data_IF_070888245871
#
_entry.id   IF_070888245871
#
_cell.length_a   1.000
_cell.length_b   1.000
_cell.length_c   1.000
_cell.angle_alpha   90.00
_cell.angle_beta   90.00
_cell.angle_gamma   90.00
#
_symmetry.space_group_name_H-M   'P 1'
#
loop_
_entity.id
_entity.type
_entity.pdbx_description
1 polymer ?
2 non-polymer ?
3 water ?
#
# COMPACT_ATOMS: atom_id res chain seq x y z
N UNK A 15 -7.26 19.73 28.09
CA UNK A 15 -7.63 19.95 26.65
C UNK A 15 -8.86 19.12 26.33
N UNK A 16 -9.85 19.78 25.77
CA UNK A 16 -11.16 19.20 25.57
C UNK A 16 -11.38 19.00 24.06
N UNK A 17 -12.20 18.01 23.66
CA UNK A 17 -12.38 17.76 22.23
C UNK A 17 -12.61 19.02 21.37
N UNK A 18 -13.41 19.95 21.87
CA UNK A 18 -13.74 21.19 21.15
C UNK A 18 -12.57 22.19 21.05
N UNK A 19 -11.51 21.96 21.83
CA UNK A 19 -10.30 22.78 21.80
C UNK A 19 -9.12 22.14 21.03
N UNK A 20 -9.29 20.90 20.58
CA UNK A 20 -8.23 20.16 19.87
C UNK A 20 -7.68 20.91 18.65
N UNK A 21 -8.55 21.36 17.75
CA UNK A 21 -8.12 22.06 16.54
C UNK A 21 -7.45 23.40 16.83
N UNK A 22 -7.90 24.09 17.87
CA UNK A 22 -7.29 25.34 18.32
C UNK A 22 -5.86 25.13 18.83
N UNK A 23 -5.68 24.14 19.70
CA UNK A 23 -4.38 23.82 20.30
C UNK A 23 -3.36 23.37 19.25
N UNK A 24 -3.78 22.47 18.37
CA UNK A 24 -2.90 22.00 17.30
C UNK A 24 -2.56 23.13 16.34
N UNK A 25 -3.56 23.98 16.06
CA UNK A 25 -3.41 25.11 15.15
C UNK A 25 -2.33 26.12 15.50
N UNK A 26 -1.97 26.19 16.78
CA UNK A 26 -0.86 27.05 17.21
C UNK A 26 0.53 26.56 16.74
N UNK A 27 0.64 25.28 16.40
CA UNK A 27 1.95 24.65 16.14
C UNK A 27 2.11 24.07 14.75
N UNK A 28 0.98 23.79 14.10
CA UNK A 28 1.00 23.08 12.83
C UNK A 28 -0.16 23.47 11.92
N UNK A 29 0.01 23.18 10.63
CA UNK A 29 -1.05 23.31 9.65
C UNK A 29 -2.11 22.25 9.96
N UNK A 30 -3.35 22.69 10.15
CA UNK A 30 -4.42 21.77 10.56
C UNK A 30 -5.43 21.52 9.42
N UNK A 31 -5.05 20.71 8.44
CA UNK A 31 -5.87 20.48 7.24
C UNK A 31 -6.57 19.12 7.16
N UNK A 32 -6.69 18.42 8.29
CA UNK A 32 -7.28 17.08 8.32
C UNK A 32 -8.79 17.06 8.38
N UNK A 33 -9.35 15.93 8.76
CA UNK A 33 -10.81 15.77 8.86
C UNK A 33 -11.39 16.67 9.95
N UNK A 34 -12.64 17.05 9.75
CA UNK A 34 -13.29 17.98 10.64
C UNK A 34 -13.80 17.39 11.95
N UNK A 35 -13.40 16.16 12.25
CA UNK A 35 -13.81 15.52 13.49
C UNK A 35 -12.69 15.46 14.52
N UNK A 36 -13.04 15.07 15.74
CA UNK A 36 -12.07 14.69 16.74
C UNK A 36 -12.36 13.24 17.08
N UNK A 37 -11.37 12.36 16.85
CA UNK A 37 -11.54 10.92 17.05
C UNK A 37 -11.77 10.56 18.50
N UNK A 38 -12.90 9.91 18.76
CA UNK A 38 -13.13 9.25 20.03
C UNK A 38 -12.45 7.88 20.02
N UNK A 39 -11.38 7.73 20.79
CA UNK A 39 -10.55 6.53 20.74
C UNK A 39 -11.21 5.32 21.38
N UNK A 40 -12.14 5.57 22.29
CA UNK A 40 -12.83 4.55 23.06
C UNK A 40 -14.14 4.10 22.40
N UNK A 41 -14.93 5.05 21.89
CA UNK A 41 -16.26 4.73 21.38
C UNK A 41 -16.32 4.32 19.90
N UNK A 42 -15.26 4.66 19.15
CA UNK A 42 -15.08 4.13 17.79
C UNK A 42 -14.97 2.61 17.81
N UNK A 43 -15.49 1.97 16.78
CA UNK A 43 -15.49 0.49 16.76
C UNK A 43 -15.86 -0.06 15.41
N UNK A 44 -15.11 -1.05 14.95
CA UNK A 44 -15.42 -1.72 13.70
C UNK A 44 -15.33 -0.75 12.54
N UNK A 45 -16.41 -0.66 11.77
CA UNK A 45 -16.43 0.19 10.55
C UNK A 45 -16.91 1.62 10.81
N UNK A 46 -16.90 2.01 12.09
CA UNK A 46 -17.41 3.32 12.50
C UNK A 46 -16.42 4.14 13.34
N UNK A 47 -16.18 5.37 12.90
CA UNK A 47 -15.45 6.37 13.67
C UNK A 47 -16.44 7.27 14.40
N UNK A 48 -16.14 7.58 15.66
CA UNK A 48 -17.01 8.43 16.46
C UNK A 48 -16.36 9.80 16.62
N UNK A 49 -17.10 10.85 16.26
CA UNK A 49 -16.67 12.22 16.50
C UNK A 49 -16.91 12.56 17.98
N UNK A 50 -15.84 12.87 18.71
CA UNK A 50 -15.95 13.14 20.14
C UNK A 50 -16.67 14.45 20.47
N UNK A 51 -16.79 15.35 19.49
CA UNK A 51 -17.48 16.62 19.68
C UNK A 51 -19.02 16.45 19.69
N UNK A 52 -19.56 15.75 18.68
CA UNK A 52 -21.01 15.57 18.55
C UNK A 52 -21.53 14.20 18.98
N UNK A 53 -20.67 13.18 18.96
CA UNK A 53 -21.11 11.80 19.15
C UNK A 53 -21.65 11.17 17.86
N UNK A 54 -21.58 11.89 16.75
CA UNK A 54 -21.98 11.37 15.45
C UNK A 54 -21.08 10.22 15.02
N UNK A 55 -21.69 9.22 14.39
CA UNK A 55 -20.95 8.06 13.88
C UNK A 55 -20.71 8.19 12.39
N UNK A 56 -19.49 7.84 11.96
CA UNK A 56 -19.10 7.96 10.57
C UNK A 56 -18.72 6.60 10.00
N UNK A 57 -19.32 6.26 8.86
CA UNK A 57 -19.02 5.00 8.17
C UNK A 57 -17.64 5.12 7.52
N UNK A 58 -16.76 4.20 7.89
CA UNK A 58 -15.35 4.31 7.56
C UNK A 58 -14.96 3.44 6.34
N UNK A 59 -14.82 4.09 5.18
CA UNK A 59 -14.29 3.44 3.97
C UNK A 59 -12.90 4.00 3.66
N UNK A 60 -12.18 4.39 4.72
CA UNK A 60 -10.93 5.13 4.57
C UNK A 60 -9.82 4.50 5.41
N UNK A 61 -10.20 3.97 6.58
CA UNK A 61 -9.37 3.13 7.43
C UNK A 61 -7.95 3.65 7.67
N UNK A 62 -7.85 4.93 8.04
CA UNK A 62 -6.55 5.56 8.33
C UNK A 62 -5.60 5.43 7.12
N UNK A 63 -6.10 5.85 5.96
CA UNK A 63 -5.46 5.69 4.66
C UNK A 63 -5.07 4.23 4.39
N UNK A 64 -6.05 3.34 4.52
CA UNK A 64 -5.90 1.91 4.27
C UNK A 64 -4.92 1.18 5.22
N UNK A 65 -4.62 1.75 6.38
CA UNK A 65 -3.65 1.13 7.30
C UNK A 65 -4.29 0.29 8.42
N UNK A 66 -5.63 0.28 8.47
CA UNK A 66 -6.31 -0.51 9.49
C UNK A 66 -7.03 -1.72 8.90
N UNK A 67 -6.58 -2.92 9.25
CA UNK A 67 -7.13 -4.18 8.71
C UNK A 67 -8.46 -4.57 9.35
N UNK A 68 -8.59 -4.32 10.65
CA UNK A 68 -9.75 -4.75 11.42
C UNK A 68 -10.70 -3.60 11.82
N UNK A 69 -10.34 -2.35 11.50
CA UNK A 69 -11.12 -1.21 11.97
C UNK A 69 -10.76 -0.89 13.42
N UNK A 70 -11.53 -0.03 14.07
CA UNK A 70 -11.20 0.43 15.42
C UNK A 70 -11.58 -0.59 16.49
N UNK A 71 -10.72 -0.71 17.50
CA UNK A 71 -11.04 -1.47 18.70
C UNK A 71 -11.69 -2.85 18.41
N UNK A 72 -11.01 -3.69 17.61
CA UNK A 72 -11.64 -4.98 17.30
C UNK A 72 -11.79 -5.84 18.56
N UNK A 73 -12.96 -6.50 18.75
CA UNK A 73 -13.26 -7.28 19.95
C UNK A 73 -12.19 -8.30 20.31
N UNK A 74 -11.60 -8.95 19.30
CA UNK A 74 -10.57 -9.96 19.54
C UNK A 74 -9.33 -9.38 20.23
N UNK A 75 -9.12 -8.07 20.12
CA UNK A 75 -8.02 -7.38 20.79
C UNK A 75 -8.50 -6.76 22.11
N UNK A 76 -9.66 -6.11 22.07
CA UNK A 76 -10.21 -5.40 23.23
C UNK A 76 -10.61 -6.37 24.37
N UNK A 77 -11.16 -7.53 24.02
CA UNK A 77 -11.63 -8.49 25.03
C UNK A 77 -10.54 -9.44 25.53
N UNK A 78 -9.40 -9.45 24.87
CA UNK A 78 -8.35 -10.43 25.19
C UNK A 78 -7.45 -9.91 26.33
N UNK A 79 -7.70 -10.41 27.53
CA UNK A 79 -7.01 -9.95 28.75
C UNK A 79 -5.51 -10.25 28.77
N UNK A 80 -5.12 -11.40 28.21
CA UNK A 80 -3.72 -11.78 28.10
C UNK A 80 -2.98 -10.85 27.12
N UNK A 81 -3.64 -10.52 26.02
CA UNK A 81 -3.08 -9.60 25.03
C UNK A 81 -2.91 -8.20 25.61
N UNK A 82 -3.89 -7.73 26.39
CA UNK A 82 -3.79 -6.45 27.09
C UNK A 82 -2.48 -6.35 27.85
N UNK A 83 -2.16 -7.38 28.62
CA UNK A 83 -0.94 -7.43 29.41
C UNK A 83 0.32 -7.38 28.53
N UNK A 84 0.32 -8.14 27.44
CA UNK A 84 1.44 -8.15 26.50
C UNK A 84 1.62 -6.79 25.83
N UNK A 85 0.52 -6.19 25.39
CA UNK A 85 0.54 -4.88 24.74
C UNK A 85 1.04 -3.76 25.66
N UNK A 86 0.54 -3.75 26.90
CA UNK A 86 0.97 -2.79 27.91
C UNK A 86 2.48 -2.92 28.18
N UNK A 87 2.93 -4.16 28.31
CA UNK A 87 4.33 -4.49 28.51
C UNK A 87 5.19 -3.85 27.40
N UNK A 88 4.73 -3.99 26.15
CA UNK A 88 5.45 -3.43 25.02
C UNK A 88 5.32 -1.92 24.94
N UNK A 89 4.15 -1.39 25.30
CA UNK A 89 3.84 0.01 25.10
C UNK A 89 4.54 0.98 26.09
N UNK A 90 4.90 0.49 27.27
CA UNK A 90 5.50 1.31 28.32
C UNK A 90 6.87 1.84 27.94
N UNK A 91 7.59 1.05 27.15
CA UNK A 91 8.94 1.38 26.74
C UNK A 91 9.04 1.28 25.22
N UNK A 92 10.19 1.67 24.68
CA UNK A 92 10.47 1.51 23.25
C UNK A 92 11.91 1.03 23.05
N UNK A 93 12.13 -0.30 23.09
CA UNK A 93 13.49 -0.84 22.91
C UNK A 93 13.99 -0.63 21.48
N UNK A 94 15.32 -0.63 21.33
CA UNK A 94 15.91 -0.70 20.01
C UNK A 94 16.01 -2.17 19.62
N UNK A 95 15.00 -2.65 18.86
CA UNK A 95 14.91 -4.04 18.41
C UNK A 95 16.08 -4.39 17.49
N UNK A 96 16.78 -3.36 17.01
CA UNK A 96 17.98 -3.50 16.20
C UNK A 96 19.09 -4.25 16.91
N UNK A 97 19.19 -4.09 18.22
CA UNK A 97 20.26 -4.76 18.98
C UNK A 97 19.82 -5.44 20.26
N UNK A 98 18.56 -5.24 20.64
CA UNK A 98 18.01 -5.85 21.84
C UNK A 98 16.78 -6.67 21.48
N UNK A 99 16.89 -7.99 21.60
CA UNK A 99 15.80 -8.89 21.24
C UNK A 99 14.92 -9.24 22.41
N UNK A 100 13.69 -9.62 22.13
CA UNK A 100 12.71 -9.96 23.15
C UNK A 100 11.83 -11.08 22.65
N UNK A 101 11.13 -11.74 23.57
CA UNK A 101 10.13 -12.74 23.24
C UNK A 101 9.01 -12.11 22.40
N UNK A 102 8.54 -10.94 22.83
CA UNK A 102 7.50 -10.17 22.13
C UNK A 102 7.85 -9.97 20.64
N UNK A 103 9.09 -9.57 20.37
CA UNK A 103 9.57 -9.43 19.01
C UNK A 103 9.60 -10.76 18.22
N UNK A 104 10.12 -11.82 18.85
CA UNK A 104 10.25 -13.13 18.22
C UNK A 104 8.88 -13.76 17.86
N UNK A 105 7.91 -13.63 18.76
CA UNK A 105 6.55 -14.04 18.47
C UNK A 105 5.99 -13.33 17.24
N UNK A 106 6.20 -12.02 17.14
CA UNK A 106 5.77 -11.29 15.97
C UNK A 106 6.40 -11.82 14.67
N UNK A 107 7.72 -11.99 14.68
CA UNK A 107 8.45 -12.37 13.47
C UNK A 107 8.03 -13.76 13.01
N UNK A 108 7.85 -14.69 13.95
CA UNK A 108 7.41 -16.02 13.59
C UNK A 108 5.97 -16.07 13.07
N UNK A 109 5.06 -15.25 13.62
CA UNK A 109 3.70 -15.25 13.07
C UNK A 109 3.59 -14.49 11.74
N UNK A 110 4.42 -13.46 11.54
CA UNK A 110 4.53 -12.80 10.25
C UNK A 110 4.96 -13.79 9.16
N UNK A 111 6.04 -14.53 9.44
CA UNK A 111 6.52 -15.57 8.53
C UNK A 111 5.45 -16.63 8.22
N UNK A 112 4.72 -17.07 9.25
CA UNK A 112 3.64 -18.06 9.06
C UNK A 112 2.47 -17.53 8.23
N UNK A 113 1.95 -16.35 8.58
CA UNK A 113 0.73 -15.84 7.96
C UNK A 113 0.99 -15.16 6.61
N UNK A 114 2.09 -14.41 6.52
CA UNK A 114 2.34 -13.58 5.34
C UNK A 114 3.57 -14.01 4.55
N UNK A 115 4.34 -14.95 5.10
CA UNK A 115 5.60 -15.37 4.49
C UNK A 115 5.48 -16.02 3.13
N UNK A 116 6.53 -15.89 2.34
CA UNK A 116 6.68 -16.56 1.06
C UNK A 116 7.97 -17.39 1.15
N UNK A 117 7.91 -18.72 0.90
CA UNK A 117 9.11 -19.57 1.05
C UNK A 117 10.29 -19.13 0.17
N UNK A 118 9.99 -18.47 -0.94
CA UNK A 118 11.03 -17.93 -1.81
C UNK A 118 11.71 -16.67 -1.27
N UNK A 119 11.09 -16.03 -0.26
CA UNK A 119 11.59 -14.76 0.28
C UNK A 119 11.82 -14.82 1.80
N UNK A 120 12.86 -15.56 2.24
CA UNK A 120 13.03 -15.80 3.67
C UNK A 120 13.59 -14.64 4.49
N UNK A 121 14.23 -13.66 3.84
CA UNK A 121 14.88 -12.54 4.53
C UNK A 121 13.88 -11.44 4.88
N UNK A 122 13.76 -11.19 6.18
CA UNK A 122 12.84 -10.20 6.72
C UNK A 122 13.64 -9.06 7.33
N UNK A 123 13.17 -7.83 7.11
CA UNK A 123 13.78 -6.63 7.71
C UNK A 123 12.68 -5.63 8.03
N UNK A 124 12.73 -5.08 9.24
CA UNK A 124 11.67 -4.20 9.74
C UNK A 124 12.20 -2.81 10.07
N UNK A 125 11.32 -1.82 9.90
CA UNK A 125 11.65 -0.40 10.01
C UNK A 125 10.32 0.36 10.27
N UNK A 126 10.41 1.56 10.85
CA UNK A 126 9.22 2.43 10.98
C UNK A 126 9.05 3.19 9.67
N UNK A 127 7.87 3.07 9.04
CA UNK A 127 7.55 3.91 7.88
C UNK A 127 7.59 3.23 6.52
N UNK A 128 6.54 3.46 5.71
CA UNK A 128 6.41 2.86 4.39
C UNK A 128 7.45 3.31 3.38
N UNK A 129 7.74 4.60 3.33
CA UNK A 129 8.76 5.09 2.40
C UNK A 129 10.14 4.48 2.69
N UNK A 130 10.47 4.31 3.97
CA UNK A 130 11.75 3.75 4.36
C UNK A 130 11.80 2.23 4.09
N UNK A 131 10.65 1.57 4.16
CA UNK A 131 10.56 0.18 3.72
C UNK A 131 10.95 0.07 2.25
N UNK A 132 10.37 0.94 1.41
CA UNK A 132 10.70 0.96 -0.01
C UNK A 132 12.16 1.31 -0.23
N UNK A 133 12.67 2.28 0.52
CA UNK A 133 14.09 2.66 0.44
C UNK A 133 15.04 1.50 0.75
N UNK A 134 14.69 0.67 1.72
CA UNK A 134 15.53 -0.47 2.06
C UNK A 134 15.52 -1.55 0.99
N UNK A 135 14.37 -1.72 0.31
CA UNK A 135 14.30 -2.56 -0.89
C UNK A 135 15.24 -2.02 -1.97
N UNK A 136 15.24 -0.69 -2.16
CA UNK A 136 16.09 -0.07 -3.17
C UNK A 136 17.56 -0.27 -2.82
N UNK A 137 17.92 -0.04 -1.55
CA UNK A 137 19.29 -0.21 -1.08
C UNK A 137 19.78 -1.64 -1.26
N UNK A 138 18.92 -2.62 -0.98
CA UNK A 138 19.23 -4.02 -1.24
C UNK A 138 19.59 -4.23 -2.71
N UNK A 139 18.79 -3.63 -3.60
CA UNK A 139 18.98 -3.73 -5.04
C UNK A 139 20.24 -3.02 -5.54
N UNK A 140 20.53 -1.84 -5.00
CA UNK A 140 21.75 -1.10 -5.37
C UNK A 140 23.01 -1.90 -5.03
N UNK A 141 23.04 -2.45 -3.82
CA UNK A 141 24.13 -3.27 -3.35
C UNK A 141 24.26 -4.56 -4.18
N UNK A 142 23.12 -5.21 -4.43
CA UNK A 142 23.10 -6.44 -5.21
C UNK A 142 23.68 -6.21 -6.59
N UNK A 143 23.22 -5.15 -7.26
CA UNK A 143 23.65 -4.89 -8.63
C UNK A 143 25.14 -4.54 -8.73
N UNK A 144 25.61 -3.69 -7.83
CA UNK A 144 27.01 -3.30 -7.80
C UNK A 144 27.90 -4.54 -7.60
N UNK A 145 27.55 -5.37 -6.63
CA UNK A 145 28.31 -6.59 -6.34
C UNK A 145 28.18 -7.66 -7.44
N UNK A 146 27.00 -7.74 -8.06
CA UNK A 146 26.78 -8.65 -9.18
C UNK A 146 27.64 -8.18 -10.37
N UNK A 147 27.59 -6.89 -10.65
CA UNK A 147 28.49 -6.27 -11.63
C UNK A 147 29.96 -6.64 -11.37
N UNK A 148 30.43 -6.34 -10.15
CA UNK A 148 31.81 -6.61 -9.73
C UNK A 148 32.23 -8.07 -9.97
N UNK A 149 31.34 -9.02 -9.70
CA UNK A 149 31.63 -10.44 -9.80
C UNK A 149 31.71 -10.94 -11.24
N UNK A 150 31.20 -10.13 -12.17
CA UNK A 150 31.21 -10.45 -13.60
C UNK A 150 32.09 -9.47 -14.40
N UNK A 151 33.05 -8.85 -13.72
CA UNK A 151 34.02 -7.97 -14.38
C UNK A 151 33.53 -6.60 -14.77
N UNK A 152 32.30 -6.26 -14.37
CA UNK A 152 31.73 -4.94 -14.63
C UNK A 152 32.01 -3.98 -13.48
N UNK A 153 32.30 -2.73 -13.83
CA UNK A 153 32.59 -1.65 -12.88
C UNK A 153 31.53 -1.60 -11.75
N UNK A 154 31.97 -1.76 -10.48
CA UNK A 154 31.05 -1.77 -9.34
C UNK A 154 30.42 -0.40 -9.03
N UNK A 155 30.86 0.65 -9.72
CA UNK A 155 30.25 1.98 -9.62
C UNK A 155 28.95 2.03 -10.41
N UNK A 156 28.71 1.02 -11.23
CA UNK A 156 27.47 0.93 -12.00
C UNK A 156 26.43 0.12 -11.22
N UNK A 157 25.18 0.54 -11.34
CA UNK A 157 24.05 -0.13 -10.70
C UNK A 157 23.33 0.77 -9.71
N UNK A 158 23.01 1.99 -10.16
CA UNK A 158 22.52 3.02 -9.24
C UNK A 158 21.15 3.59 -9.62
N UNK A 159 20.54 3.04 -10.66
CA UNK A 159 19.30 3.59 -11.20
C UNK A 159 18.10 2.67 -11.00
N UNK A 160 16.92 3.27 -11.01
CA UNK A 160 15.68 2.57 -10.69
C UNK A 160 14.66 2.81 -11.79
N UNK A 161 14.27 1.74 -12.46
CA UNK A 161 13.21 1.80 -13.45
C UNK A 161 11.87 1.81 -12.71
N UNK A 162 10.95 2.67 -13.13
CA UNK A 162 9.69 2.86 -12.41
C UNK A 162 8.61 3.37 -13.34
N UNK A 163 7.36 3.44 -12.84
CA UNK A 163 6.21 3.83 -13.66
C UNK A 163 5.74 5.28 -13.49
N UNK A 164 5.10 5.80 -14.54
CA UNK A 164 4.34 7.04 -14.42
C UNK A 164 3.13 6.81 -13.53
N UNK A 165 2.79 7.82 -12.74
CA UNK A 165 1.66 7.74 -11.82
C UNK A 165 1.95 6.94 -10.57
N UNK A 166 3.23 6.64 -10.33
CA UNK A 166 3.65 5.85 -9.17
C UNK A 166 3.63 6.70 -7.91
N UNK A 167 3.31 6.06 -6.79
CA UNK A 167 3.52 6.67 -5.49
C UNK A 167 4.26 5.71 -4.58
N UNK A 168 5.49 6.08 -4.21
CA UNK A 168 6.32 5.21 -3.36
C UNK A 168 6.76 5.87 -2.05
N UNK A 169 6.31 7.12 -1.83
CA UNK A 169 6.60 7.83 -0.59
C UNK A 169 7.23 9.20 -0.80
N UNK A 170 7.61 9.83 0.31
CA UNK A 170 8.07 11.21 0.30
C UNK A 170 9.49 11.41 0.85
N UNK A 171 10.29 10.33 0.85
CA UNK A 171 11.65 10.35 1.34
C UNK A 171 12.69 10.59 0.23
N UNK A 172 13.94 10.73 0.63
CA UNK A 172 15.03 11.10 -0.30
C UNK A 172 15.08 10.35 -1.60
N UNK A 173 14.98 9.02 -1.55
CA UNK A 173 14.97 8.17 -2.76
C UNK A 173 13.59 8.04 -3.42
N UNK A 174 12.52 7.98 -2.63
CA UNK A 174 11.18 7.76 -3.20
C UNK A 174 10.61 9.03 -3.85
N UNK A 175 11.12 10.20 -3.46
CA UNK A 175 10.77 11.46 -4.14
C UNK A 175 11.21 11.45 -5.61
N UNK A 176 12.21 10.64 -5.94
CA UNK A 176 12.66 10.47 -7.32
C UNK A 176 11.79 9.48 -8.09
N UNK A 177 10.89 8.80 -7.39
CA UNK A 177 10.05 7.77 -8.00
C UNK A 177 8.60 8.23 -8.10
N UNK A 178 8.11 8.81 -7.01
CA UNK A 178 6.74 9.32 -6.90
C UNK A 178 6.48 10.41 -7.93
N UNK A 179 5.45 10.22 -8.74
CA UNK A 179 5.04 11.25 -9.68
C UNK A 179 3.53 11.23 -9.85
N UNK A 180 2.82 11.87 -8.92
CA UNK A 180 1.37 12.04 -8.99
C UNK A 180 1.05 13.56 -8.99
N UNK A 181 0.84 14.16 -7.83
CA UNK A 181 0.67 15.60 -7.70
C UNK A 181 2.05 16.27 -7.63
N UNK A 182 2.25 17.37 -8.40
CA UNK A 182 3.51 18.14 -8.37
C UNK A 182 3.86 18.67 -6.97
N UNK A 183 2.82 18.97 -6.19
CA UNK A 183 2.95 19.44 -4.81
C UNK A 183 3.85 18.53 -3.96
N UNK A 184 3.79 17.22 -4.21
CA UNK A 184 4.57 16.24 -3.46
C UNK A 184 6.08 16.33 -3.73
N UNK A 185 6.45 16.65 -4.97
CA UNK A 185 7.85 16.55 -5.40
C UNK A 185 8.53 17.86 -5.80
N UNK A 186 7.75 18.92 -5.97
CA UNK A 186 8.30 20.17 -6.52
C UNK A 186 9.34 20.77 -5.60
N UNK A 187 10.42 21.27 -6.21
CA UNK A 187 11.51 21.96 -5.51
C UNK A 187 12.41 21.07 -4.63
N UNK A 188 12.23 19.75 -4.69
CA UNK A 188 13.10 18.82 -3.98
C UNK A 188 14.06 18.13 -4.96
N UNK A 189 15.36 18.07 -4.62
CA UNK A 189 16.35 17.44 -5.51
C UNK A 189 16.07 15.95 -5.78
N UNK A 190 16.21 15.55 -7.03
CA UNK A 190 15.88 14.21 -7.48
C UNK A 190 17.04 13.62 -8.28
N UNK A 191 17.11 12.29 -8.31
CA UNK A 191 17.99 11.61 -9.24
C UNK A 191 17.24 11.52 -10.54
N UNK A 192 17.98 11.52 -11.65
CA UNK A 192 17.41 11.34 -12.96
C UNK A 192 17.33 9.84 -13.24
N UNK A 193 16.20 9.24 -12.86
CA UNK A 193 16.01 7.80 -13.04
C UNK A 193 14.97 7.52 -14.15
N UNK A 194 15.11 6.39 -14.89
CA UNK A 194 14.23 6.12 -16.02
C UNK A 194 12.78 5.78 -15.62
N UNK A 195 11.85 6.47 -16.27
CA UNK A 195 10.43 6.38 -15.99
C UNK A 195 9.74 5.99 -17.28
N UNK A 196 8.82 5.02 -17.21
CA UNK A 196 8.10 4.54 -18.39
C UNK A 196 6.58 4.68 -18.22
N UNK A 197 5.86 4.66 -19.34
CA UNK A 197 4.39 4.72 -19.31
C UNK A 197 3.79 3.51 -18.59
N UNK A 198 2.68 3.76 -17.89
CA UNK A 198 1.95 2.74 -17.17
C UNK A 198 0.77 2.23 -18.01
N UNK A 199 0.85 0.98 -18.51
CA UNK A 199 -0.20 0.44 -19.38
C UNK A 199 -1.37 -0.17 -18.62
N UNK A 200 -2.04 0.65 -17.82
CA UNK A 200 -3.15 0.16 -17.01
C UNK A 200 -4.42 -0.05 -17.83
N UNK A 201 -5.26 -0.96 -17.36
CA UNK A 201 -6.55 -1.25 -17.96
C UNK A 201 -7.45 -0.02 -17.92
N UNK A 202 -8.06 0.28 -19.06
CA UNK A 202 -9.07 1.33 -19.12
C UNK A 202 -10.30 0.80 -19.87
N UNK A 203 -11.49 1.39 -19.61
CA UNK A 203 -12.71 0.88 -20.22
C UNK A 203 -12.70 1.00 -21.75
N UNK A 204 -13.34 0.03 -22.41
CA UNK A 204 -13.44 0.05 -23.87
C UNK A 204 -12.11 -0.15 -24.57
N UNK A 205 -11.28 -1.04 -24.01
CA UNK A 205 -10.07 -1.50 -24.67
C UNK A 205 -10.06 -3.03 -24.64
N UNK A 206 -10.13 -3.62 -25.83
CA UNK A 206 -10.12 -5.08 -25.99
C UNK A 206 -8.71 -5.64 -25.87
N UNK A 207 -8.61 -6.97 -25.85
CA UNK A 207 -7.35 -7.70 -25.71
C UNK A 207 -6.20 -7.19 -26.59
N UNK A 208 -6.41 -7.08 -27.93
CA UNK A 208 -5.39 -6.52 -28.82
C UNK A 208 -4.98 -5.08 -28.51
N UNK A 209 -5.94 -4.26 -28.10
CA UNK A 209 -5.67 -2.87 -27.73
C UNK A 209 -4.77 -2.78 -26.49
N UNK A 210 -5.06 -3.62 -25.49
CA UNK A 210 -4.26 -3.69 -24.27
C UNK A 210 -2.84 -4.20 -24.55
N UNK A 211 -2.75 -5.22 -25.40
CA UNK A 211 -1.47 -5.79 -25.79
C UNK A 211 -0.57 -4.72 -26.45
N UNK A 212 -1.16 -3.90 -27.31
CA UNK A 212 -0.46 -2.80 -27.98
C UNK A 212 0.05 -1.76 -27.00
N UNK A 213 -0.75 -1.46 -25.97
CA UNK A 213 -0.39 -0.50 -24.94
C UNK A 213 0.80 -1.04 -24.11
N UNK A 214 0.71 -2.30 -23.69
CA UNK A 214 1.76 -2.95 -22.93
C UNK A 214 3.07 -3.04 -23.72
N UNK A 215 2.98 -3.44 -24.99
CA UNK A 215 4.15 -3.56 -25.88
C UNK A 215 4.93 -2.25 -25.95
N UNK A 216 4.22 -1.12 -25.95
CA UNK A 216 4.86 0.21 -25.97
C UNK A 216 5.62 0.53 -24.68
N UNK A 217 5.05 0.18 -23.52
CA UNK A 217 5.73 0.34 -22.23
C UNK A 217 6.96 -0.57 -22.15
N UNK A 218 6.76 -1.81 -22.61
CA UNK A 218 7.84 -2.80 -22.75
C UNK A 218 8.98 -2.30 -23.64
N UNK A 219 8.63 -1.63 -24.74
CA UNK A 219 9.61 -1.04 -25.66
C UNK A 219 10.43 0.00 -24.92
N UNK A 220 9.75 0.88 -24.20
CA UNK A 220 10.37 1.93 -23.40
C UNK A 220 11.27 1.34 -22.30
N UNK A 221 10.79 0.29 -21.64
CA UNK A 221 11.58 -0.41 -20.62
C UNK A 221 12.87 -0.97 -21.22
N UNK A 222 12.74 -1.73 -22.31
CA UNK A 222 13.89 -2.31 -23.00
C UNK A 222 14.88 -1.24 -23.45
N UNK A 223 14.36 -0.15 -24.03
CA UNK A 223 15.19 0.99 -24.41
C UNK A 223 16.01 1.53 -23.23
N UNK A 224 15.38 1.63 -22.05
CA UNK A 224 16.07 2.11 -20.85
C UNK A 224 17.23 1.19 -20.44
N UNK A 225 16.99 -0.13 -20.43
CA UNK A 225 18.03 -1.09 -20.10
C UNK A 225 19.23 -1.02 -21.06
N UNK A 226 18.95 -0.83 -22.35
CA UNK A 226 19.99 -0.84 -23.38
C UNK A 226 20.80 0.46 -23.41
N UNK A 227 20.17 1.59 -23.09
CA UNK A 227 20.87 2.89 -23.11
C UNK A 227 21.60 3.21 -21.81
N UNK A 228 21.35 2.42 -20.76
CA UNK A 228 22.00 2.60 -19.46
C UNK A 228 22.59 1.25 -19.01
N UNK A 229 23.58 0.73 -19.78
CA UNK A 229 24.02 -0.65 -19.56
C UNK A 229 24.58 -0.88 -18.17
N UNK A 230 24.11 -1.97 -17.55
CA UNK A 230 24.54 -2.42 -16.23
C UNK A 230 24.28 -1.44 -15.08
N UNK A 231 23.49 -0.40 -15.35
CA UNK A 231 23.29 0.70 -14.41
C UNK A 231 21.89 0.72 -13.78
N UNK A 232 20.96 -0.07 -14.32
CA UNK A 232 19.63 -0.19 -13.73
C UNK A 232 19.62 -1.38 -12.76
N UNK A 233 19.46 -1.07 -11.47
CA UNK A 233 19.54 -2.08 -10.41
C UNK A 233 18.24 -2.86 -10.24
N UNK A 234 17.12 -2.19 -10.51
CA UNK A 234 15.81 -2.78 -10.27
C UNK A 234 14.70 -2.07 -11.01
N UNK A 235 13.58 -2.77 -11.12
CA UNK A 235 12.30 -2.20 -11.51
C UNK A 235 11.39 -2.29 -10.30
N UNK A 236 10.77 -1.15 -9.95
CA UNK A 236 9.85 -1.08 -8.83
C UNK A 236 8.46 -0.69 -9.34
N UNK A 237 7.43 -1.31 -8.77
CA UNK A 237 6.04 -1.01 -9.15
C UNK A 237 5.07 -1.31 -8.03
N UNK A 238 3.97 -0.56 -7.99
CA UNK A 238 2.79 -1.00 -7.27
C UNK A 238 2.05 -1.99 -8.16
N UNK A 239 1.62 -3.14 -7.61
CA UNK A 239 0.84 -4.10 -8.40
C UNK A 239 -0.49 -3.48 -8.83
N UNK A 240 -1.05 -2.63 -7.97
CA UNK A 240 -2.15 -1.76 -8.34
C UNK A 240 -1.78 -0.39 -7.82
N UNK A 241 -1.77 0.60 -8.70
CA UNK A 241 -1.41 1.95 -8.30
C UNK A 241 -2.53 2.59 -7.48
N UNK A 242 -2.22 2.96 -6.25
CA UNK A 242 -3.19 3.49 -5.30
C UNK A 242 -3.45 4.97 -5.47
N UNK A 243 -2.54 5.80 -4.95
CA UNK A 243 -2.69 7.27 -4.97
C UNK A 243 -2.85 7.82 -6.38
N UNK A 244 -2.27 7.14 -7.35
CA UNK A 244 -2.33 7.57 -8.74
C UNK A 244 -3.70 7.40 -9.38
N UNK A 245 -4.56 6.59 -8.75
CA UNK A 245 -5.95 6.45 -9.16
C UNK A 245 -6.49 5.04 -9.32
N UNK A 246 -6.12 4.13 -8.41
CA UNK A 246 -6.51 2.72 -8.52
C UNK A 246 -6.39 2.20 -9.95
N UNK A 247 -5.16 2.19 -10.47
CA UNK A 247 -4.91 1.71 -11.82
C UNK A 247 -4.41 0.28 -11.73
N UNK A 248 -5.14 -0.60 -12.39
CA UNK A 248 -4.87 -2.03 -12.36
C UNK A 248 -4.13 -2.41 -13.63
N UNK A 249 -3.28 -3.43 -13.54
CA UNK A 249 -2.50 -3.91 -14.68
C UNK A 249 -2.81 -5.36 -14.91
N UNK A 250 -2.73 -5.79 -16.16
CA UNK A 250 -2.92 -7.20 -16.47
C UNK A 250 -1.72 -7.97 -15.98
N UNK A 251 -1.92 -9.24 -15.57
CA UNK A 251 -0.80 -10.10 -15.20
C UNK A 251 0.25 -10.23 -16.30
N UNK A 252 -0.19 -10.15 -17.57
CA UNK A 252 0.71 -10.25 -18.73
C UNK A 252 1.80 -9.18 -18.73
N UNK A 253 1.45 -7.96 -18.31
CA UNK A 253 2.43 -6.88 -18.27
C UNK A 253 3.59 -7.15 -17.30
N UNK A 254 3.26 -7.57 -16.08
CA UNK A 254 4.30 -7.82 -15.09
C UNK A 254 5.13 -9.07 -15.39
N UNK A 255 4.50 -10.09 -15.96
CA UNK A 255 5.20 -11.30 -16.43
C UNK A 255 6.24 -10.98 -17.50
N UNK A 256 5.87 -10.12 -18.44
CA UNK A 256 6.82 -9.59 -19.42
C UNK A 256 7.95 -8.78 -18.76
N UNK A 257 7.59 -7.94 -17.78
CA UNK A 257 8.61 -7.20 -17.02
C UNK A 257 9.53 -8.12 -16.21
N UNK A 258 8.96 -9.14 -15.60
CA UNK A 258 9.73 -10.17 -14.90
C UNK A 258 10.81 -10.79 -15.80
N UNK A 259 10.41 -11.18 -17.02
CA UNK A 259 11.34 -11.77 -17.99
C UNK A 259 12.44 -10.77 -18.37
N UNK A 260 12.05 -9.54 -18.64
CA UNK A 260 12.96 -8.48 -19.06
C UNK A 260 13.97 -8.09 -17.97
N UNK A 261 13.52 -8.09 -16.71
CA UNK A 261 14.41 -7.87 -15.57
C UNK A 261 15.48 -8.95 -15.46
N UNK A 262 15.08 -10.20 -15.65
CA UNK A 262 15.99 -11.34 -15.60
C UNK A 262 17.03 -11.28 -16.74
N UNK A 263 16.59 -10.90 -17.93
CA UNK A 263 17.47 -10.76 -19.10
C UNK A 263 18.58 -9.72 -18.87
N UNK A 264 18.26 -8.63 -18.18
CA UNK A 264 19.23 -7.58 -17.91
C UNK A 264 19.80 -7.59 -16.50
N UNK A 265 19.59 -8.69 -15.77
CA UNK A 265 20.10 -8.85 -14.40
C UNK A 265 19.70 -7.72 -13.43
N UNK A 266 18.41 -7.42 -13.43
CA UNK A 266 17.83 -6.42 -12.53
C UNK A 266 16.78 -7.11 -11.64
N UNK A 267 16.66 -6.64 -10.40
CA UNK A 267 15.65 -7.19 -9.46
C UNK A 267 14.27 -6.58 -9.70
N UNK A 268 13.22 -7.36 -9.43
CA UNK A 268 11.87 -6.84 -9.49
C UNK A 268 11.36 -6.61 -8.05
N UNK A 269 10.97 -5.37 -7.75
CA UNK A 269 10.44 -5.00 -6.43
C UNK A 269 8.98 -4.63 -6.59
N UNK A 270 8.11 -5.28 -5.83
CA UNK A 270 6.73 -4.82 -5.70
C UNK A 270 6.56 -3.98 -4.43
N UNK A 271 6.00 -2.78 -4.60
CA UNK A 271 5.63 -1.96 -3.47
C UNK A 271 4.19 -2.34 -3.07
N UNK A 272 4.08 -3.20 -2.05
CA UNK A 272 2.78 -3.67 -1.54
C UNK A 272 2.35 -2.96 -0.25
N UNK A 273 2.84 -1.75 -0.03
CA UNK A 273 2.47 -0.98 1.17
C UNK A 273 0.96 -0.73 1.21
N UNK A 274 0.34 -0.47 0.06
CA UNK A 274 -1.10 -0.26 0.02
C UNK A 274 -1.93 -1.52 -0.34
N UNK A 275 -1.39 -2.40 -1.19
CA UNK A 275 -2.13 -3.56 -1.66
C UNK A 275 -2.05 -4.74 -0.67
N UNK A 276 -1.06 -4.70 0.22
CA UNK A 276 -0.70 -5.86 1.03
C UNK A 276 -1.63 -6.24 2.16
N UNK A 277 -1.29 -7.33 2.84
CA UNK A 277 -2.00 -7.78 4.03
C UNK A 277 -3.51 -8.00 3.81
N UNK A 278 -3.85 -8.64 2.70
CA UNK A 278 -5.19 -9.19 2.52
C UNK A 278 -6.27 -8.36 1.83
N UNK A 279 -5.97 -7.11 1.53
CA UNK A 279 -6.97 -6.21 0.92
C UNK A 279 -7.52 -6.71 -0.42
N UNK A 280 -6.65 -7.29 -1.24
CA UNK A 280 -7.08 -7.78 -2.55
C UNK A 280 -7.63 -9.20 -2.50
N UNK A 281 -7.65 -9.81 -1.32
CA UNK A 281 -8.12 -11.18 -1.19
C UNK A 281 -7.07 -12.25 -0.95
N UNK A 282 -5.80 -11.90 -1.13
CA UNK A 282 -4.67 -12.77 -0.78
C UNK A 282 -3.72 -11.97 0.09
N UNK A 283 -2.79 -12.66 0.75
CA UNK A 283 -1.77 -11.99 1.55
C UNK A 283 -1.19 -10.79 0.79
N UNK A 284 -0.81 -11.02 -0.46
CA UNK A 284 -0.17 -10.03 -1.31
C UNK A 284 -0.83 -10.06 -2.68
N UNK A 285 -0.96 -8.89 -3.28
CA UNK A 285 -1.54 -8.78 -4.62
C UNK A 285 -0.73 -9.57 -5.64
N UNK A 286 0.58 -9.66 -5.45
CA UNK A 286 1.43 -10.36 -6.43
C UNK A 286 1.09 -11.84 -6.58
N UNK A 287 0.56 -12.44 -5.51
CA UNK A 287 0.16 -13.85 -5.51
C UNK A 287 -0.95 -14.15 -6.50
N UNK A 288 -1.76 -13.14 -6.81
CA UNK A 288 -2.83 -13.26 -7.80
C UNK A 288 -2.38 -12.98 -9.23
N UNK A 289 -1.21 -12.34 -9.39
CA UNK A 289 -0.73 -11.97 -10.72
C UNK A 289 0.22 -13.02 -11.25
N UNK A 290 0.54 -14.01 -10.41
CA UNK A 290 1.45 -15.11 -10.76
C UNK A 290 2.80 -14.61 -11.29
N UNK A 291 3.33 -13.56 -10.63
CA UNK A 291 4.67 -13.05 -10.90
C UNK A 291 5.47 -13.14 -9.60
N UNK A 292 6.69 -13.67 -9.68
CA UNK A 292 7.54 -13.82 -8.52
C UNK A 292 8.52 -12.65 -8.41
N UNK A 293 8.33 -11.78 -7.41
CA UNK A 293 9.27 -10.68 -7.19
C UNK A 293 10.53 -11.17 -6.47
N UNK A 294 11.57 -10.35 -6.46
CA UNK A 294 12.77 -10.63 -5.66
C UNK A 294 12.69 -9.98 -4.29
N UNK A 295 11.93 -8.88 -4.21
CA UNK A 295 11.79 -8.10 -2.99
C UNK A 295 10.39 -7.52 -2.94
N UNK A 296 9.77 -7.59 -1.76
CA UNK A 296 8.48 -6.97 -1.50
C UNK A 296 8.66 -5.99 -0.34
N UNK A 297 8.22 -4.75 -0.54
CA UNK A 297 8.12 -3.77 0.53
C UNK A 297 6.69 -3.76 1.06
N UNK A 298 6.54 -3.71 2.38
CA UNK A 298 5.21 -3.73 3.01
C UNK A 298 5.09 -2.64 4.09
N UNK A 299 3.86 -2.37 4.53
CA UNK A 299 3.60 -1.37 5.56
C UNK A 299 2.12 -1.16 5.72
N UNK A 300 1.75 0.03 6.20
CA UNK A 300 0.36 0.36 6.53
C UNK A 300 -0.34 -0.68 7.43
N UNK A 301 -1.17 -1.55 6.85
CA UNK A 301 -1.85 -2.59 7.65
C UNK A 301 -0.95 -3.46 8.52
N UNK A 302 0.30 -3.65 8.12
CA UNK A 302 1.24 -4.45 8.92
C UNK A 302 1.72 -3.70 10.18
N UNK A 303 1.48 -2.39 10.23
CA UNK A 303 1.78 -1.53 11.41
C UNK A 303 3.27 -1.21 11.51
N UNK A 304 4.09 -2.26 11.65
CA UNK A 304 5.55 -2.21 11.38
C UNK A 304 5.73 -2.30 9.88
N UNK A 305 6.71 -1.58 9.34
CA UNK A 305 6.97 -1.67 7.92
C UNK A 305 8.24 -2.49 7.65
N UNK A 306 8.50 -2.82 6.39
CA UNK A 306 9.75 -3.50 6.05
C UNK A 306 9.80 -4.16 4.69
N UNK A 307 10.71 -5.13 4.55
CA UNK A 307 10.88 -5.86 3.29
C UNK A 307 10.95 -7.36 3.53
N UNK A 308 10.50 -8.13 2.54
CA UNK A 308 10.80 -9.55 2.44
C UNK A 308 11.65 -9.69 1.18
N UNK A 309 12.72 -10.46 1.26
CA UNK A 309 13.63 -10.62 0.14
C UNK A 309 14.13 -12.05 -0.02
N UNK A 310 14.48 -12.38 -1.25
CA UNK A 310 14.94 -13.71 -1.63
C UNK A 310 15.04 -13.78 -3.14
N UNK A 311 14.58 -14.90 -3.72
CA UNK A 311 14.79 -15.20 -5.14
C UNK A 311 16.23 -14.86 -5.54
N UNK A 312 16.44 -13.94 -6.48
CA UNK A 312 17.80 -13.68 -6.99
C UNK A 312 18.74 -12.99 -6.02
N UNK A 313 18.19 -12.41 -4.94
CA UNK A 313 19.00 -11.71 -3.92
C UNK A 313 20.09 -12.63 -3.35
N UNK A 314 19.74 -13.88 -3.12
CA UNK A 314 20.65 -14.85 -2.53
C UNK A 314 21.83 -15.26 -3.43
N UNK A 315 21.74 -14.98 -4.72
CA UNK A 315 22.83 -15.28 -5.67
C UNK A 315 24.07 -14.45 -5.40
N UNK A 316 23.91 -13.34 -4.68
CA UNK A 316 25.05 -12.53 -4.25
C UNK A 316 25.22 -12.83 -2.77
N UNK A 317 26.27 -13.59 -2.46
CA UNK A 317 26.45 -14.15 -1.11
C UNK A 317 26.62 -13.10 -0.02
N UNK A 318 27.29 -11.99 -0.35
CA UNK A 318 27.55 -10.90 0.60
C UNK A 318 26.55 -9.75 0.41
N UNK A 319 25.30 -10.10 0.18
CA UNK A 319 24.22 -9.14 0.06
C UNK A 319 23.89 -8.50 1.41
N UNK A 320 22.93 -7.60 1.38
CA UNK A 320 22.64 -6.67 2.46
C UNK A 320 22.00 -7.37 3.68
N UNK A 321 21.47 -8.57 3.46
CA UNK A 321 20.84 -9.37 4.53
C UNK A 321 21.79 -10.38 5.14
N UNK A 322 23.01 -10.45 4.61
CA UNK A 322 24.02 -11.40 5.07
C UNK A 322 25.20 -10.70 5.76
N UNK A 323 25.37 -9.42 5.47
CA UNK A 323 26.49 -8.61 5.98
C UNK A 323 25.97 -7.62 7.03
N UNK A 324 26.60 -7.59 8.23
CA UNK A 324 26.18 -6.66 9.29
C UNK A 324 26.29 -5.18 8.93
N UNK A 325 25.35 -4.40 9.45
CA UNK A 325 25.35 -2.94 9.46
C UNK A 325 25.18 -2.26 8.11
N UNK A 326 24.75 -3.01 7.10
CA UNK A 326 24.45 -2.42 5.79
C UNK A 326 23.09 -1.71 5.80
N UNK A 327 22.10 -2.37 6.41
CA UNK A 327 20.77 -1.76 6.64
C UNK A 327 20.57 -1.60 8.15
N UNK A 328 19.93 -0.52 8.56
CA UNK A 328 19.70 -0.28 9.99
C UNK A 328 18.81 0.93 10.23
N UNK A 329 18.23 0.96 11.42
CA UNK A 329 17.70 2.18 12.04
C UNK A 329 17.88 1.98 13.53
N UNK A 330 17.80 3.06 14.31
CA UNK A 330 17.93 2.99 15.76
C UNK A 330 16.97 1.98 16.40
N UNK A 331 15.69 2.05 16.04
CA UNK A 331 14.66 1.23 16.72
C UNK A 331 14.39 -0.15 16.13
N UNK A 332 14.62 -0.31 14.83
CA UNK A 332 14.29 -1.54 14.12
C UNK A 332 12.79 -1.80 14.15
N UNK A 333 12.00 -0.75 13.91
CA UNK A 333 10.56 -0.87 14.02
C UNK A 333 10.08 -0.66 15.45
N UNK A 334 8.79 -0.41 15.59
CA UNK A 334 8.18 -0.12 16.87
C UNK A 334 7.65 -1.41 17.54
N UNK A 335 8.17 -1.74 18.72
CA UNK A 335 7.74 -2.97 19.41
C UNK A 335 6.23 -3.03 19.69
N UNK A 336 5.63 -1.89 20.04
CA UNK A 336 4.18 -1.85 20.22
C UNK A 336 3.44 -2.23 18.93
N UNK A 337 3.92 -1.73 17.79
CA UNK A 337 3.36 -2.09 16.49
C UNK A 337 3.47 -3.59 16.20
N UNK A 338 4.63 -4.17 16.52
CA UNK A 338 4.88 -5.62 16.34
C UNK A 338 3.92 -6.48 17.15
N UNK A 339 3.75 -6.12 18.43
CA UNK A 339 2.83 -6.85 19.30
C UNK A 339 1.37 -6.75 18.80
N UNK A 340 0.94 -5.54 18.40
CA UNK A 340 -0.42 -5.34 17.86
C UNK A 340 -0.60 -6.10 16.55
N UNK A 341 0.40 -6.01 15.65
CA UNK A 341 0.38 -6.73 14.37
C UNK A 341 0.33 -8.26 14.55
N UNK A 342 1.11 -8.79 15.50
CA UNK A 342 1.05 -10.23 15.81
C UNK A 342 -0.39 -10.66 16.06
N UNK A 343 -1.06 -9.95 16.96
CA UNK A 343 -2.45 -10.24 17.30
C UNK A 343 -3.41 -10.08 16.11
N UNK A 344 -3.24 -9.00 15.33
CA UNK A 344 -4.04 -8.78 14.11
C UNK A 344 -3.90 -9.95 13.13
N UNK A 345 -2.65 -10.38 12.88
CA UNK A 345 -2.36 -11.50 11.98
C UNK A 345 -3.00 -12.80 12.44
N UNK A 346 -3.03 -13.01 13.76
CA UNK A 346 -3.66 -14.18 14.36
C UNK A 346 -5.18 -14.18 14.12
N UNK A 347 -5.79 -13.00 14.22
CA UNK A 347 -7.22 -12.83 13.93
C UNK A 347 -7.49 -13.14 12.43
N UNK A 348 -6.71 -12.54 11.53
CA UNK A 348 -6.82 -12.79 10.09
C UNK A 348 -6.79 -14.29 9.75
N UNK A 349 -5.83 -15.00 10.33
CA UNK A 349 -5.63 -16.42 10.10
C UNK A 349 -6.76 -17.27 10.70
N UNK A 350 -7.14 -16.98 11.95
CA UNK A 350 -8.14 -17.74 12.68
C UNK A 350 -9.55 -17.54 12.12
N UNK A 351 -9.83 -16.36 11.59
CA UNK A 351 -11.18 -16.03 11.13
C UNK A 351 -11.31 -16.08 9.61
N UNK A 352 -10.24 -16.48 8.93
CA UNK A 352 -10.23 -16.59 7.46
C UNK A 352 -10.55 -15.29 6.76
N UNK A 353 -9.88 -14.20 7.17
CA UNK A 353 -10.24 -12.86 6.66
C UNK A 353 -9.84 -12.59 5.21
N UNK A 354 -8.83 -13.28 4.70
CA UNK A 354 -8.48 -13.17 3.27
C UNK A 354 -9.66 -13.61 2.42
N UNK A 355 -10.26 -14.74 2.78
CA UNK A 355 -11.41 -15.29 2.05
C UNK A 355 -12.63 -14.38 2.19
N UNK A 356 -12.78 -13.78 3.37
CA UNK A 356 -13.86 -12.84 3.59
C UNK A 356 -13.71 -11.60 2.70
N UNK A 357 -12.48 -11.18 2.46
CA UNK A 357 -12.20 -10.08 1.55
C UNK A 357 -12.56 -10.39 0.09
N UNK A 358 -12.30 -11.63 -0.34
CA UNK A 358 -12.65 -12.06 -1.70
C UNK A 358 -14.18 -11.98 -1.91
N UNK A 359 -14.94 -12.54 -0.97
CA UNK A 359 -16.39 -12.62 -1.11
C UNK A 359 -17.07 -11.25 -0.99
N UNK A 360 -16.69 -10.46 0.01
CA UNK A 360 -17.24 -9.12 0.19
C UNK A 360 -16.76 -8.15 -0.88
N UNK A 361 -15.54 -8.34 -1.35
CA UNK A 361 -15.02 -7.61 -2.52
C UNK A 361 -15.86 -7.82 -3.76
N UNK A 362 -16.26 -9.08 -4.02
CA UNK A 362 -17.16 -9.42 -5.12
C UNK A 362 -18.51 -8.72 -4.96
N UNK A 363 -18.98 -8.62 -3.73
CA UNK A 363 -20.23 -7.95 -3.44
C UNK A 363 -20.13 -6.45 -3.75
N UNK A 364 -19.09 -5.80 -3.22
CA UNK A 364 -18.87 -4.37 -3.44
C UNK A 364 -18.75 -4.03 -4.93
N UNK A 365 -17.95 -4.82 -5.65
CA UNK A 365 -17.77 -4.65 -7.08
C UNK A 365 -19.09 -4.76 -7.86
N UNK A 366 -19.91 -5.76 -7.52
CA UNK A 366 -21.23 -5.94 -8.13
C UNK A 366 -22.12 -4.69 -7.96
N UNK A 367 -22.10 -4.09 -6.76
CA UNK A 367 -22.86 -2.86 -6.47
C UNK A 367 -22.38 -1.67 -7.29
N UNK A 368 -21.07 -1.60 -7.51
CA UNK A 368 -20.50 -0.50 -8.30
C UNK A 368 -20.83 -0.66 -9.79
N UNK A 369 -20.95 -1.91 -10.25
CA UNK A 369 -21.45 -2.21 -11.59
C UNK A 369 -22.90 -1.79 -11.76
N UNK A 370 -23.74 -2.08 -10.76
CA UNK A 370 -25.13 -1.59 -10.75
C UNK A 370 -25.22 -0.06 -10.77
N UNK A 371 -24.33 0.60 -10.03
CA UNK A 371 -24.24 2.06 -10.04
C UNK A 371 -23.86 2.60 -11.42
N UNK A 372 -22.97 1.89 -12.11
CA UNK A 372 -22.57 2.26 -13.46
C UNK A 372 -23.74 2.11 -14.43
N UNK A 373 -24.54 1.06 -14.25
CA UNK A 373 -25.72 0.83 -15.08
C UNK A 373 -26.77 1.91 -14.89
N UNK A 374 -27.02 2.30 -13.63
CA UNK A 374 -28.02 3.33 -13.32
C UNK A 374 -27.56 4.76 -13.61
N UNK A 375 -26.25 5.01 -13.60
CA UNK A 375 -25.70 6.34 -13.83
C UNK A 375 -24.55 6.34 -14.86
N UNK A 376 -24.84 5.89 -16.11
CA UNK A 376 -23.78 5.55 -17.08
C UNK A 376 -22.87 6.70 -17.53
N UNK A 377 -23.35 7.94 -17.48
CA UNK A 377 -22.50 9.08 -17.86
C UNK A 377 -21.73 9.67 -16.67
N UNK A 378 -21.97 9.15 -15.47
CA UNK A 378 -21.48 9.75 -14.24
C UNK A 378 -20.57 8.80 -13.45
N UNK A 379 -21.02 7.56 -13.22
CA UNK A 379 -20.22 6.56 -12.53
C UNK A 379 -19.40 5.80 -13.58
N UNK A 380 -18.13 6.17 -13.69
CA UNK A 380 -17.23 5.65 -14.73
C UNK A 380 -16.23 4.61 -14.22
N UNK A 381 -15.98 3.61 -15.06
CA UNK A 381 -14.87 2.69 -14.88
C UNK A 381 -14.88 2.00 -13.49
N UNK A 382 -16.01 1.37 -13.11
CA UNK A 382 -16.01 0.65 -11.84
C UNK A 382 -14.99 -0.48 -11.88
N UNK A 383 -14.16 -0.58 -10.86
CA UNK A 383 -13.03 -1.51 -10.87
C UNK A 383 -12.63 -1.89 -9.45
N UNK A 384 -11.86 -2.97 -9.34
CA UNK A 384 -11.40 -3.44 -8.05
C UNK A 384 -10.82 -4.83 -8.07
N UNK A 385 -10.09 -5.16 -7.02
CA UNK A 385 -9.59 -6.50 -6.76
C UNK A 385 -9.76 -6.70 -5.26
N UNK A 386 -10.54 -7.71 -4.88
CA UNK A 386 -10.96 -7.88 -3.50
C UNK A 386 -11.65 -6.61 -3.03
N UNK A 387 -11.27 -6.14 -1.85
CA UNK A 387 -11.86 -4.94 -1.23
C UNK A 387 -11.25 -3.62 -1.71
N UNK A 388 -10.22 -3.70 -2.55
CA UNK A 388 -9.59 -2.52 -3.12
C UNK A 388 -10.37 -2.09 -4.37
N UNK A 389 -11.39 -1.26 -4.16
CA UNK A 389 -12.31 -0.85 -5.24
C UNK A 389 -12.38 0.65 -5.42
N UNK A 390 -12.85 1.06 -6.59
CA UNK A 390 -12.91 2.46 -6.97
C UNK A 390 -13.86 2.66 -8.16
N UNK A 391 -14.28 3.91 -8.36
CA UNK A 391 -14.85 4.33 -9.64
C UNK A 391 -14.44 5.77 -9.90
N UNK A 392 -14.64 6.23 -11.13
CA UNK A 392 -14.28 7.59 -11.50
C UNK A 392 -15.48 8.44 -11.86
N UNK A 393 -15.28 9.75 -11.83
CA UNK A 393 -16.29 10.71 -12.27
C UNK A 393 -15.80 11.49 -13.51
N UNK A 394 -16.74 12.11 -14.27
CA UNK A 394 -16.37 12.88 -15.47
C UNK A 394 -15.29 13.95 -15.27
N UNK A 395 -15.37 14.72 -14.17
CA UNK A 395 -14.42 15.80 -13.92
C UNK A 395 -13.92 15.72 -12.47
N UNK A 396 -12.88 16.48 -12.13
CA UNK A 396 -12.41 16.51 -10.74
C UNK A 396 -13.38 17.28 -9.83
N UNK A 397 -14.09 18.26 -10.39
CA UNK A 397 -15.10 19.02 -9.65
C UNK A 397 -16.25 18.10 -9.18
N UNK A 398 -16.73 17.24 -10.08
CA UNK A 398 -17.74 16.25 -9.71
C UNK A 398 -17.24 15.34 -8.59
N UNK A 399 -16.00 14.86 -8.75
CA UNK A 399 -15.34 13.97 -7.78
C UNK A 399 -15.24 14.64 -6.41
N UNK A 400 -14.75 15.87 -6.38
CA UNK A 400 -14.61 16.63 -5.14
C UNK A 400 -15.97 16.90 -4.48
N UNK A 401 -16.98 17.18 -5.30
CA UNK A 401 -18.34 17.39 -4.81
C UNK A 401 -18.95 16.11 -4.22
N UNK A 402 -18.77 14.99 -4.92
CA UNK A 402 -19.26 13.70 -4.40
C UNK A 402 -18.69 13.40 -3.01
N UNK A 403 -17.40 13.67 -2.82
CA UNK A 403 -16.76 13.42 -1.52
C UNK A 403 -17.33 14.33 -0.41
N UNK A 404 -17.56 15.60 -0.74
CA UNK A 404 -18.22 16.51 0.17
C UNK A 404 -19.63 16.03 0.52
N UNK A 405 -20.38 15.55 -0.47
CA UNK A 405 -21.75 15.08 -0.25
C UNK A 405 -21.79 13.82 0.61
N UNK A 406 -20.80 12.94 0.45
CA UNK A 406 -20.67 11.73 1.27
C UNK A 406 -20.31 12.08 2.71
N UNK A 407 -19.45 13.10 2.87
CA UNK A 407 -19.09 13.60 4.19
C UNK A 407 -20.33 14.08 4.97
N UNK A 408 -21.18 14.87 4.29
CA UNK A 408 -22.42 15.37 4.90
C UNK A 408 -23.34 14.23 5.34
N UNK A 409 -23.24 13.11 4.62
CA UNK A 409 -23.98 11.89 4.92
C UNK A 409 -23.22 10.93 5.85
N UNK A 410 -22.13 11.41 6.47
CA UNK A 410 -21.31 10.63 7.41
C UNK A 410 -20.71 9.34 6.83
N UNK A 411 -20.22 9.42 5.59
CA UNK A 411 -19.45 8.33 4.98
C UNK A 411 -18.08 8.89 4.58
N UNK A 412 -17.01 8.25 5.07
CA UNK A 412 -15.63 8.68 4.75
C UNK A 412 -15.00 7.83 3.65
N UNK A 413 -14.72 8.46 2.52
CA UNK A 413 -13.98 7.85 1.42
C UNK A 413 -12.83 8.79 1.06
N UNK A 414 -11.85 8.28 0.32
CA UNK A 414 -10.70 9.09 -0.08
C UNK A 414 -10.70 9.37 -1.58
N UNK A 415 -10.23 10.56 -1.99
CA UNK A 415 -9.94 10.77 -3.40
C UNK A 415 -8.64 10.08 -3.84
N UNK A 416 -8.51 9.88 -5.14
CA UNK A 416 -7.25 9.45 -5.76
C UNK A 416 -7.15 10.10 -7.12
N UNK A 417 -5.93 10.49 -7.49
CA UNK A 417 -5.69 11.09 -8.80
C UNK A 417 -6.60 12.26 -9.08
N UNK A 418 -6.97 12.41 -10.35
CA UNK A 418 -7.76 13.53 -10.81
C UNK A 418 -9.27 13.32 -10.65
N UNK A 419 -9.75 12.08 -10.83
CA UNK A 419 -11.21 11.86 -10.90
C UNK A 419 -11.71 10.58 -10.21
N UNK A 420 -10.88 9.97 -9.37
CA UNK A 420 -11.22 8.71 -8.72
C UNK A 420 -11.70 8.88 -7.28
N UNK A 421 -12.70 8.08 -6.92
CA UNK A 421 -13.12 7.88 -5.53
C UNK A 421 -12.73 6.45 -5.20
N UNK A 422 -11.99 6.26 -4.13
CA UNK A 422 -11.54 4.92 -3.73
C UNK A 422 -12.21 4.44 -2.45
N UNK A 423 -12.48 3.14 -2.38
CA UNK A 423 -13.02 2.50 -1.19
C UNK A 423 -11.91 1.71 -0.52
N UNK A 424 -11.70 1.97 0.77
CA UNK A 424 -10.76 1.21 1.59
C UNK A 424 -11.44 0.78 2.89
N UNK A 425 -12.37 -0.19 2.80
CA UNK A 425 -13.05 -0.71 3.99
C UNK A 425 -12.14 -1.64 4.79
N UNK A 426 -12.44 -1.88 6.08
CA UNK A 426 -11.65 -2.87 6.80
C UNK A 426 -11.99 -4.27 6.28
N UNK A 427 -11.12 -5.25 6.55
CA UNK A 427 -11.35 -6.62 6.09
C UNK A 427 -12.60 -7.22 6.72
N UNK A 428 -13.01 -6.66 7.85
CA UNK A 428 -14.15 -7.12 8.64
C UNK A 428 -15.48 -6.46 8.24
N UNK A 429 -15.46 -5.63 7.21
CA UNK A 429 -16.69 -4.95 6.72
C UNK A 429 -17.82 -5.96 6.44
N UNK A 430 -19.05 -5.59 6.78
CA UNK A 430 -20.19 -6.46 6.49
C UNK A 430 -20.90 -6.00 5.22
N UNK A 431 -21.75 -6.87 4.66
CA UNK A 431 -22.47 -6.49 3.43
C UNK A 431 -23.48 -5.38 3.68
N UNK A 432 -24.05 -5.34 4.89
CA UNK A 432 -24.95 -4.26 5.28
C UNK A 432 -24.25 -2.91 5.29
N UNK A 433 -23.00 -2.90 5.76
CA UNK A 433 -22.16 -1.70 5.78
C UNK A 433 -21.81 -1.21 4.37
N UNK A 434 -21.49 -2.16 3.48
CA UNK A 434 -21.30 -1.85 2.06
C UNK A 434 -22.59 -1.26 1.44
N UNK A 435 -23.74 -1.84 1.79
CA UNK A 435 -25.04 -1.34 1.31
C UNK A 435 -25.27 0.11 1.74
N UNK A 436 -24.95 0.40 3.00
CA UNK A 436 -25.04 1.76 3.54
C UNK A 436 -24.16 2.75 2.78
N UNK A 437 -22.96 2.34 2.38
CA UNK A 437 -22.06 3.23 1.64
C UNK A 437 -22.60 3.49 0.23
N UNK A 438 -23.10 2.44 -0.40
CA UNK A 438 -23.69 2.51 -1.74
C UNK A 438 -24.95 3.39 -1.73
N UNK A 439 -25.80 3.20 -0.71
CA UNK A 439 -27.01 4.03 -0.56
C UNK A 439 -26.65 5.50 -0.43
N UNK A 440 -25.55 5.80 0.28
CA UNK A 440 -25.09 7.19 0.41
C UNK A 440 -24.62 7.76 -0.92
N UNK A 441 -23.97 6.93 -1.73
CA UNK A 441 -23.52 7.33 -3.08
C UNK A 441 -24.73 7.58 -4.01
N UNK A 442 -25.71 6.68 -3.99
CA UNK A 442 -26.95 6.86 -4.74
C UNK A 442 -27.69 8.15 -4.41
N UNK A 443 -27.78 8.48 -3.11
CA UNK A 443 -28.39 9.75 -2.67
C UNK A 443 -27.64 10.97 -3.17
N UNK A 444 -26.30 10.91 -3.13
CA UNK A 444 -25.46 12.07 -3.45
C UNK A 444 -25.36 12.36 -4.95
N UNK A 445 -25.45 11.33 -5.78
CA UNK A 445 -25.22 11.48 -7.23
C UNK A 445 -26.16 12.47 -7.97
N UNK A 446 -27.50 12.37 -7.78
CA UNK A 446 -28.38 13.38 -8.39
C UNK A 446 -28.01 14.81 -8.01
N UNK A 447 -27.50 15.01 -6.79
CA UNK A 447 -27.07 16.33 -6.31
C UNK A 447 -25.85 16.84 -7.08
N UNK A 448 -24.90 15.96 -7.39
CA UNK A 448 -23.69 16.38 -8.13
C UNK A 448 -23.95 16.65 -9.62
N UNK A 449 -24.83 15.87 -10.24
CA UNK A 449 -25.14 16.01 -11.69
C UNK A 449 -25.64 17.40 -12.09
X LIG B 1 4.10 3.15 -1.15
X LIG B 1 2.72 3.04 -1.29
X LIG B 1 2.15 2.24 -2.44
X LIG B 1 1.88 3.68 -0.37
X LIG B 1 0.52 3.51 -0.42
X LIG B 1 2.44 4.40 0.70
X LIG B 1 1.57 5.44 1.38
X LIG B 1 3.84 4.50 0.83
X LIG B 1 4.66 3.86 -0.10
X LIG B 1 4.47 5.45 1.82
X LIG B 1 4.19 5.04 3.15
X LIG B 1 4.38 6.06 4.40
X LIG B 1 5.78 6.62 4.29
X LIG B 1 3.40 7.22 4.27
X LIG B 1 4.22 5.31 5.70
#
# INVERSE_FOLDING_TARGET
MAAVVKSVALAGRPTTPDRVHEVLGRSMLVDGLDIVLDLTRSGGSYLVDAITGRRYLDMFTFVASSALGMNPPALVDDREFHAELMQAALNKPSNSDVYSVAMARFVETFARVLGDPALPHLFFVEGGALAVENALKAAFDWKSRHNQAHGIDPALGTQVLHLRGAFHGRSGYTLSLTNTKPTITARFPKFDWPRIDAPYMRPGLDEPAMAALEAEALRQARAAFETRPHDIACFVAEPIQGEGGDRHFRPEFFAAMRELCDEFDALLIFDEVQTGCGLTGTAWAYQQLDVAPDIVAFGKKTQVCGVMAGRRVDEVADNVFAVPSRLNSSWGGNLTDMVRARRILEVIEAEGLFERAVQHGKYLRARLDELAADFPAVVLDPRGRGLMCAFSLPTTADRDELIRQLWQRAVIVLPAGADTVRFRPPLTVSTAEIDAAIAAVRSALPVVT
PLP N1 C2 C2A C3 O3 C4 C4A C5 C6 C5A O4P P O1P O2P O3P
#
